data_IF_834114074887
#
_entry.id   IF_834114074887
#
_cell.length_a   1.000
_cell.length_b   1.000
_cell.length_c   1.000
_cell.angle_alpha   90.00
_cell.angle_beta   90.00
_cell.angle_gamma   90.00
#
_symmetry.space_group_name_H-M   'P 1'
#
loop_
_entity.id
_entity.type
_entity.pdbx_description
1 polymer ?
#
# COMPACT_ATOMS: atom_id res chain seq x y z
N UNK A 1 -23.43 -5.88 6.26
CA UNK A 1 -22.34 -5.59 7.36
C UNK A 1 -22.97 -5.57 8.61
N UNK A 2 -24.39 -5.07 9.12
CA UNK A 2 -25.02 -4.97 10.61
C UNK A 2 -25.09 -6.75 10.54
N UNK A 3 -25.33 -7.65 9.90
CA UNK A 3 -25.25 -9.07 9.99
C UNK A 3 -24.12 -9.41 10.71
N UNK A 4 -23.21 -9.70 9.75
CA UNK A 4 -22.27 -10.04 9.42
C UNK A 4 -20.99 -9.42 10.54
N UNK A 5 -21.53 -7.94 11.59
CA UNK A 5 -21.01 -7.63 12.85
C UNK A 5 -21.32 -8.55 14.06
N UNK A 6 -22.97 -8.45 13.74
CA UNK A 6 -23.36 -9.08 14.88
C UNK A 6 -23.16 -10.50 15.07
N UNK A 7 -23.01 -11.41 14.00
CA UNK A 7 -22.50 -12.34 14.18
C UNK A 7 -21.54 -12.89 14.73
N UNK A 8 -19.99 -12.05 14.64
CA UNK A 8 -18.83 -11.84 14.58
C UNK A 8 -19.00 -11.24 16.53
N UNK A 9 -19.88 -10.37 16.97
CA UNK A 9 -19.82 -10.08 18.16
C UNK A 9 -20.28 -11.16 19.30
N UNK A 10 -21.65 -11.80 18.34
CA UNK A 10 -21.93 -13.08 19.66
C UNK A 10 -21.05 -14.23 19.77
N UNK A 11 -20.85 -14.41 18.80
CA UNK A 11 -19.69 -15.51 18.49
C UNK A 11 -18.27 -15.54 19.60
N UNK A 12 -17.48 -14.57 19.54
CA UNK A 12 -16.40 -14.61 20.37
C UNK A 12 -16.60 -13.90 21.13
N UNK A 13 -17.55 -13.01 21.57
CA UNK A 13 -17.58 -12.64 22.88
C UNK A 13 -18.07 -13.57 24.00
N UNK A 14 -18.89 -14.74 23.11
CA UNK A 14 -19.27 -15.81 24.08
C UNK A 14 -18.34 -16.67 24.15
N UNK A 15 -17.53 -16.99 23.19
CA UNK A 15 -16.24 -17.49 23.38
C UNK A 15 -15.33 -17.45 24.29
N UNK A 16 -14.98 -16.00 24.48
CA UNK A 16 -14.06 -15.41 25.30
C UNK A 16 -14.86 -15.13 26.97
N UNK A 17 -16.19 -14.88 26.98
CA UNK A 17 -16.38 -15.46 28.38
C UNK A 17 -16.55 -16.77 28.91
N UNK A 18 -16.78 -17.23 28.64
CA UNK A 18 -16.80 -19.22 28.65
C UNK A 18 -15.32 -19.53 29.03
N UNK A 19 -14.74 -19.45 28.20
CA UNK A 19 -12.90 -19.38 28.64
C UNK A 19 -12.49 -18.59 30.07
N UNK A 20 -13.24 -17.40 30.23
CA UNK A 20 -13.31 -16.39 31.40
C UNK A 20 -13.62 -17.24 32.63
N UNK A 21 -14.65 -17.50 32.75
CA UNK A 21 -15.14 -18.20 34.07
C UNK A 21 -14.56 -19.44 33.90
N UNK A 22 -14.24 -20.65 32.90
CA UNK A 22 -13.49 -21.75 33.09
C UNK A 22 -12.24 -21.86 33.83
N UNK A 23 -11.39 -20.18 33.56
CA UNK A 23 -10.08 -19.79 34.12
C UNK A 23 -10.48 -19.49 35.78
N UNK A 24 -11.25 -18.99 35.98
CA UNK A 24 -11.45 -18.57 37.19
C UNK A 24 -12.22 -19.77 38.19
N UNK A 25 -12.98 -20.70 37.31
CA UNK A 25 -13.13 -21.97 38.36
C UNK A 25 -11.94 -22.64 38.42
N UNK A 26 -11.41 -22.97 37.59
CA UNK A 26 -9.55 -23.54 38.00
C UNK A 26 -8.85 -22.67 38.90
N UNK A 27 -9.13 -21.48 39.00
CA UNK A 27 -8.37 -20.40 40.18
C UNK A 27 -9.07 -20.88 41.59
N UNK A 28 -10.19 -21.30 41.82
CA UNK A 28 -11.12 -21.29 43.20
C UNK A 28 -10.51 -22.73 42.99
N UNK A 29 -10.37 -23.41 42.42
CA UNK A 29 -10.51 -24.86 42.58
C UNK A 29 -8.82 -25.29 43.13
N UNK A 30 -8.25 -24.30 42.02
CA UNK A 30 -6.76 -24.73 42.75
C UNK A 30 -6.40 -24.14 44.41
N UNK A 31 -7.25 -22.69 44.63
CA UNK A 31 -6.79 -21.96 45.67
C UNK A 31 -7.71 -23.25 46.92
N UNK A 32 -8.66 -23.72 46.89
CA UNK A 32 -9.54 -24.54 47.67
C UNK A 32 -8.15 -25.98 47.91
N UNK A 33 -7.91 -26.78 46.81
CA UNK A 33 -6.84 -27.45 46.88
C UNK A 33 -5.49 -27.08 47.82
N UNK A 34 -4.76 -25.77 47.91
CA UNK A 34 -4.12 -25.12 48.22
C UNK A 34 -4.33 -25.28 49.53
N UNK A 35 -5.51 -24.76 49.98
CA UNK A 35 -6.41 -24.53 51.77
C UNK A 35 -6.14 -25.86 52.16
N UNK A 36 -6.28 -26.88 51.48
CA UNK A 36 -6.44 -28.36 52.71
C UNK A 36 -5.29 -28.95 52.56
N UNK A 37 -4.33 -28.89 51.65
CA UNK A 37 -3.05 -29.00 52.03
C UNK A 37 -1.95 -28.53 53.02
N UNK A 38 -2.66 -26.76 53.15
CA UNK A 38 -1.88 -26.00 53.90
C UNK A 38 -2.19 -26.79 55.26
N UNK A 39 -3.83 -26.83 55.51
CA UNK A 39 -4.06 -27.44 56.93
C UNK A 39 -3.63 -28.81 56.79
N UNK A 40 -3.41 -29.47 56.23
CA UNK A 40 -3.34 -31.06 56.35
C UNK A 40 -1.59 -30.52 57.07
N UNK A 41 -0.45 -30.37 56.13
CA UNK A 41 0.82 -30.06 57.01
C UNK A 41 0.85 -29.51 57.62
N UNK A 42 0.13 -28.30 58.37
CA UNK A 42 -0.28 -27.38 59.78
C UNK A 42 -0.53 -28.61 60.66
N UNK A 43 -1.60 -29.77 60.22
CA UNK A 43 -2.11 -30.17 61.61
C UNK A 43 -0.74 -31.74 61.65
N UNK A 44 0.03 -31.60 60.43
CA UNK A 44 1.42 -32.64 60.99
C UNK A 44 2.65 -32.06 61.63
N UNK A 45 2.16 -31.05 61.54
CA UNK A 45 3.57 -30.23 62.55
C UNK A 45 3.30 -30.10 63.85
N UNK A 46 1.58 -29.88 63.87
CA UNK A 46 0.75 -29.81 65.58
C UNK A 46 0.96 -31.35 65.94
N UNK A 47 0.86 -32.39 65.56
CA UNK A 47 1.05 -33.61 65.60
C UNK A 47 2.46 -34.13 66.22
N UNK A 48 3.03 -33.67 65.12
CA UNK A 48 4.95 -33.91 66.11
C UNK A 48 5.22 -32.78 66.87
N UNK A 49 4.94 -31.51 67.08
CA UNK A 49 4.77 -30.93 68.78
C UNK A 49 4.46 -31.36 69.74
N UNK A 50 3.32 -32.39 69.67
CA UNK A 50 2.03 -33.04 70.87
C UNK A 50 2.78 -34.30 71.26
N UNK A 51 3.80 -34.98 70.66
CA UNK A 51 4.74 -35.76 70.77
C UNK A 51 5.91 -35.43 71.58
N UNK A 52 6.49 -34.44 71.88
CA UNK A 52 7.41 -34.33 72.72
C UNK A 52 7.42 -34.60 74.23
N UNK A 53 6.98 -35.84 74.56
CA UNK A 53 7.19 -36.72 75.92
C UNK A 53 7.23 -37.48 75.98
N UNK A 54 8.98 -38.30 75.16
CA UNK A 54 9.48 -39.30 76.48
C UNK A 54 11.06 -39.17 75.79
N UNK A 55 11.60 -39.37 76.20
CA UNK A 55 13.24 -39.05 76.07
C UNK A 55 14.10 -38.39 75.01
N UNK A 56 15.21 -37.93 75.31
CA UNK A 56 16.66 -36.70 74.80
C UNK A 56 17.00 -36.83 73.46
N UNK A 57 17.15 -37.98 72.44
CA UNK A 57 17.20 -38.53 72.02
C UNK A 57 16.33 -37.68 70.47
N UNK A 58 15.44 -38.30 70.86
CA UNK A 58 13.76 -38.39 69.93
C UNK A 58 13.43 -36.63 69.82
N UNK A 59 14.28 -36.06 71.24
CA UNK A 59 13.27 -34.34 71.07
C UNK A 59 14.86 -33.93 70.03
N UNK A 60 15.59 -34.23 69.51
CA UNK A 60 17.13 -33.70 69.00
C UNK A 60 16.38 -34.12 67.46
N UNK A 61 16.53 -35.51 67.18
CA UNK A 61 15.67 -35.94 65.83
C UNK A 61 13.97 -35.07 65.42
N UNK A 62 13.11 -35.12 66.22
CA UNK A 62 11.53 -34.25 65.85
C UNK A 62 11.98 -32.71 65.85
N UNK A 63 13.20 -32.16 66.35
CA UNK A 63 13.52 -30.90 66.27
C UNK A 63 14.15 -30.71 64.61
N UNK A 64 15.09 -31.49 64.01
CA UNK A 64 15.11 -31.80 62.82
C UNK A 64 14.34 -31.72 61.82
N UNK A 65 13.31 -32.67 61.74
CA UNK A 65 12.21 -32.73 61.33
C UNK A 65 11.11 -31.24 61.18
N UNK A 66 10.75 -30.76 62.12
CA UNK A 66 10.38 -30.06 62.20
C UNK A 66 10.88 -28.85 61.79
N UNK A 67 12.13 -28.39 61.80
CA UNK A 67 12.62 -27.53 60.76
C UNK A 67 13.02 -28.16 59.26
N UNK A 68 12.92 -29.26 58.69
CA UNK A 68 12.94 -29.32 57.61
C UNK A 68 11.59 -29.19 57.21
N UNK A 69 10.13 -29.35 58.14
CA UNK A 69 9.21 -29.37 57.53
C UNK A 69 8.81 -27.51 57.52
N UNK A 70 9.25 -26.98 58.02
CA UNK A 70 9.16 -25.63 58.26
C UNK A 70 9.76 -24.88 57.03
N UNK A 71 10.63 -25.50 56.43
CA UNK A 71 11.74 -25.21 55.18
C UNK A 71 10.72 -25.22 53.95
N UNK A 72 10.40 -26.73 53.95
CA UNK A 72 9.21 -27.17 53.05
C UNK A 72 8.06 -26.67 52.44
N UNK A 73 7.69 -26.03 53.82
CA UNK A 73 6.04 -25.34 54.07
C UNK A 73 6.83 -24.09 53.39
N UNK A 74 7.47 -23.40 53.53
CA UNK A 74 8.17 -22.00 53.14
C UNK A 74 8.14 -21.85 51.26
N UNK A 75 9.48 -23.40 51.16
CA UNK A 75 9.57 -23.32 49.75
C UNK A 75 7.75 -23.55 48.82
N UNK A 76 6.75 -24.33 49.66
CA UNK A 76 5.97 -24.39 48.76
C UNK A 76 4.80 -23.49 48.70
N UNK A 77 4.55 -22.66 49.74
CA UNK A 77 4.17 -20.63 49.80
C UNK A 77 4.94 -20.38 48.70
N UNK A 78 6.14 -19.72 48.27
CA UNK A 78 6.83 -19.30 47.62
C UNK A 78 6.61 -19.72 46.03
N UNK A 79 6.70 -20.82 45.91
CA UNK A 79 6.27 -22.02 44.89
C UNK A 79 4.72 -21.71 44.43
N UNK A 80 4.03 -21.07 45.21
CA UNK A 80 2.09 -21.25 45.05
C UNK A 80 2.51 -19.80 44.89
N UNK A 81 2.66 -18.67 45.39
CA UNK A 81 2.94 -16.88 45.02
C UNK A 81 3.40 -16.88 43.81
N UNK A 82 4.28 -17.25 43.29
CA UNK A 82 4.32 -17.31 42.10
C UNK A 82 3.83 -17.66 40.77
N UNK A 83 2.78 -18.87 40.98
CA UNK A 83 1.88 -19.65 40.26
C UNK A 83 0.86 -18.42 40.35
N UNK A 84 0.46 -18.01 41.63
CA UNK A 84 -0.77 -16.82 41.68
C UNK A 84 -0.44 -15.74 40.72
N UNK A 85 0.67 -15.12 40.96
CA UNK A 85 1.23 -14.42 40.18
C UNK A 85 0.93 -14.68 38.71
N UNK A 86 1.74 -15.75 37.95
CA UNK A 86 1.67 -16.00 36.77
C UNK A 86 -0.16 -16.23 36.21
N UNK A 87 -0.63 -16.70 36.88
CA UNK A 87 -2.57 -16.99 36.78
C UNK A 87 -2.50 -15.17 36.68
N UNK A 88 -2.55 -14.70 37.83
CA UNK A 88 -2.87 -12.67 37.50
C UNK A 88 -2.44 -12.24 36.65
N UNK A 89 -1.36 -12.33 36.32
CA UNK A 89 -0.73 -11.95 34.45
C UNK A 89 -1.45 -12.13 33.37
N UNK A 90 -1.72 -14.23 33.33
CA UNK A 90 -2.73 -14.37 32.30
C UNK A 90 -4.12 -13.64 32.35
N UNK A 91 -4.71 -13.49 33.49
CA UNK A 91 -6.02 -12.67 33.53
C UNK A 91 -5.92 -11.00 32.70
N UNK A 92 -4.92 -10.51 33.72
CA UNK A 92 -4.91 -9.00 33.06
C UNK A 92 -4.29 -8.99 31.52
N UNK A 93 -3.59 -10.01 31.11
CA UNK A 93 -3.61 -9.87 29.41
C UNK A 93 -5.12 -10.19 28.57
N UNK A 94 -5.75 -11.27 29.78
CA UNK A 94 -7.29 -11.33 28.76
C UNK A 94 -7.87 -10.21 28.96
N UNK A 95 -8.12 -9.64 30.25
CA UNK A 95 -8.98 -8.38 30.15
C UNK A 95 -8.61 -7.17 29.44
N UNK A 96 -7.71 -6.97 29.32
CA UNK A 96 -6.66 -5.92 28.23
C UNK A 96 -7.05 -6.77 26.26
N UNK A 97 -7.24 -7.91 26.25
CA UNK A 97 -7.76 -8.20 25.20
C UNK A 97 -9.38 -7.86 25.04
N UNK A 98 -9.86 -8.31 25.78
CA UNK A 98 -11.97 -8.06 26.18
C UNK A 98 -11.89 -6.24 25.99
N UNK A 99 -11.07 -5.43 26.58
CA UNK A 99 -11.20 -3.79 26.53
C UNK A 99 -10.97 -3.45 25.17
N UNK A 100 -9.52 -3.73 24.28
CA UNK A 100 -9.64 -4.02 23.17
C UNK A 100 -10.80 -4.18 22.07
N UNK A 101 -11.48 -5.42 22.05
CA UNK A 101 -12.06 -5.52 21.46
C UNK A 101 -13.44 -5.02 21.63
N UNK A 102 -14.15 -4.36 23.07
CA UNK A 102 -15.59 -3.30 23.18
C UNK A 102 -14.56 -2.01 22.14
N UNK A 103 -13.46 -1.62 22.36
CA UNK A 103 -13.21 -0.28 21.65
C UNK A 103 -13.18 -0.40 20.44
N UNK A 104 -13.17 -1.94 20.04
CA UNK A 104 -13.10 -1.83 17.86
C UNK A 104 -14.67 -1.87 17.98
N UNK A 105 -15.66 -2.74 18.86
CA UNK A 105 -16.76 -2.58 18.73
C UNK A 105 -17.97 -1.01 18.61
N UNK A 106 -16.79 -0.40 19.79
CA UNK A 106 -17.32 0.93 19.15
C UNK A 106 -17.47 1.80 18.31
N UNK A 107 -15.90 1.41 17.74
CA UNK A 107 -15.75 2.03 16.78
C UNK A 107 -16.72 1.81 15.57
N UNK A 108 -16.51 0.37 15.33
CA UNK A 108 -17.35 0.06 14.37
C UNK A 108 -19.20 0.34 14.31
N UNK A 109 -19.03 0.62 15.23
CA UNK A 109 -21.00 1.53 15.62
C UNK A 109 -21.06 2.78 15.26
N UNK A 110 -19.74 3.44 15.88
CA UNK A 110 -19.70 4.92 15.34
C UNK A 110 -19.41 4.96 13.40
N UNK A 111 -18.75 4.08 12.97
CA UNK A 111 -18.69 3.94 11.56
C UNK A 111 -20.24 3.41 11.15
N UNK A 112 -20.92 2.61 11.30
CA UNK A 112 -22.22 1.98 10.84
C UNK A 112 -23.14 3.55 10.55
N UNK A 113 -23.36 3.94 12.36
CA UNK A 113 -24.13 5.59 12.70
C UNK A 113 -23.81 6.13 11.39
N UNK A 114 -22.36 6.91 11.22
CA UNK A 114 -21.64 7.77 10.25
C UNK A 114 -22.51 7.23 8.68
N UNK A 115 -22.26 6.21 8.30
CA UNK A 115 -22.56 5.85 7.33
C UNK A 115 -24.65 5.67 6.99
N UNK A 116 -25.37 5.50 7.81
CA UNK A 116 -26.52 5.81 7.86
C UNK A 116 -27.14 6.68 8.06
N UNK A 117 -26.52 8.05 8.33
CA UNK A 117 -26.76 9.19 8.50
C UNK A 117 -26.55 9.74 6.86
N UNK A 118 -25.51 9.23 6.06
CA UNK A 118 -25.01 9.62 4.72
C UNK A 118 -26.36 9.02 3.87
N UNK A 119 -26.62 7.83 4.42
CA UNK A 119 -27.15 6.90 3.12
C UNK A 119 -28.85 7.72 3.16
N UNK A 120 -29.15 8.00 4.72
CA UNK A 120 -30.40 9.00 4.55
C UNK A 120 -30.45 9.92 4.33
N UNK A 121 -29.64 10.79 4.30
CA UNK A 121 -29.25 11.89 3.38
C UNK A 121 -29.25 12.35 2.17
N UNK A 122 -28.59 11.03 1.57
CA UNK A 122 -28.92 10.54 0.21
C UNK A 122 -30.49 10.12 -0.12
N UNK A 123 -30.91 9.80 0.90
CA UNK A 123 -32.33 9.00 0.45
C UNK A 123 -33.00 10.41 0.38
N UNK A 124 -32.84 11.19 1.58
CA UNK A 124 -33.61 12.35 1.10
C UNK A 124 -33.73 13.20 0.41
N UNK A 125 -32.48 13.10 -0.56
CA UNK A 125 -31.90 13.88 -1.52
C UNK A 125 -32.85 13.11 -2.90
N UNK A 126 -32.59 12.06 -3.06
CA UNK A 126 -33.31 11.08 -4.13
C UNK A 126 -34.91 11.41 -3.77
N UNK A 127 -35.22 11.42 -2.92
CA UNK A 127 -37.26 11.46 -2.37
C UNK A 127 -37.50 13.19 -2.97
N UNK A 128 -36.57 14.24 -2.38
CA UNK A 128 -36.53 15.86 -3.02
C UNK A 128 -36.52 15.70 -4.45
N UNK A 129 -35.49 15.01 -5.18
CA UNK A 129 -35.47 14.75 -6.54
C UNK A 129 -36.28 14.33 -7.23
N UNK A 130 -37.10 13.09 -6.94
CA UNK A 130 -38.41 12.63 -7.04
C UNK A 130 -39.35 13.18 -7.48
N UNK A 131 -39.59 13.69 -6.04
CA UNK A 131 -40.64 15.36 -6.27
C UNK A 131 -40.91 16.01 -6.89
N UNK A 132 -39.54 16.98 -7.64
CA UNK A 132 -38.98 17.52 -8.23
C UNK A 132 -39.53 17.18 -9.79
N UNK A 133 -38.83 16.03 -9.68
CA UNK A 133 -39.29 15.41 -11.15
C UNK A 133 -41.33 15.41 -11.34
N UNK A 134 -41.41 15.22 -10.22
CA UNK A 134 -43.09 14.66 -10.40
C UNK A 134 -43.51 15.88 -10.86
N UNK A 135 -43.30 16.94 -10.03
CA UNK A 135 -43.82 18.21 -9.82
C UNK A 135 -43.54 19.11 -11.47
N UNK A 136 -42.19 18.85 -12.00
CA UNK A 136 -42.35 19.37 -13.25
C UNK A 136 -42.89 18.33 -14.30
N UNK A 137 -43.05 17.01 -14.22
CA UNK A 137 -43.68 16.41 -14.95
C UNK A 137 -45.42 16.76 -15.30
N UNK A 138 -45.80 16.72 -13.84
CA UNK A 138 -46.78 17.65 -13.86
C UNK A 138 -47.40 18.92 -14.39
N UNK A 139 -46.33 19.76 -14.22
CA UNK A 139 -46.36 21.45 -14.88
C UNK A 139 -46.05 21.15 -16.46
N UNK A 140 -45.21 20.38 -17.48
CA UNK A 140 -45.31 19.69 -18.29
C UNK A 140 -46.77 19.50 -19.20
N UNK A 141 -47.15 18.62 -18.22
CA UNK A 141 -48.38 17.91 -18.43
C UNK A 141 -49.50 19.02 -18.59
N UNK A 142 -49.58 20.60 -17.78
CA UNK A 142 -50.25 21.50 -17.98
C UNK A 142 -49.85 22.41 -18.49
N UNK A 143 -48.67 22.69 -18.94
CA UNK A 143 -47.84 23.43 -19.64
C UNK A 143 -48.03 23.48 -21.06
N UNK A 144 -48.39 22.12 -21.50
CA UNK A 144 -48.93 22.20 -23.21
C UNK A 144 -50.27 21.91 -23.48
N UNK A 145 -50.53 23.47 -22.63
CA UNK A 145 -52.22 23.96 -23.22
C UNK A 145 -51.80 25.47 -23.05
N UNK A 146 -50.70 26.34 -22.88
CA UNK A 146 -50.66 27.42 -23.15
C UNK A 146 -49.27 28.20 -22.72
N UNK A 147 -49.23 28.62 -24.52
CA UNK A 147 -47.85 29.87 -24.38
C UNK A 147 -47.70 31.03 -23.75
N UNK A 148 -46.08 30.86 -24.24
CA UNK A 148 -45.32 32.22 -24.39
C UNK A 148 -44.81 33.33 -23.26
N UNK A 149 -43.85 33.34 -23.47
CA UNK A 149 -42.98 34.73 -22.80
C UNK A 149 -42.79 34.92 -21.01
N UNK A 150 -41.97 35.79 -21.20
CA UNK A 150 -41.05 36.30 -19.51
C UNK A 150 -40.50 35.36 -18.87
N UNK A 151 -39.02 35.48 -18.60
CA UNK A 151 -38.02 37.12 -18.16
C UNK A 151 -37.86 36.19 -16.82
N UNK A 152 -36.57 36.12 -16.94
CA UNK A 152 -35.70 36.48 -15.26
C UNK A 152 -36.48 36.59 -13.73
N UNK A 153 -36.11 35.58 -12.89
CA UNK A 153 -35.12 35.44 -11.98
C UNK A 153 -35.37 34.81 -10.99
N UNK A 154 -34.30 34.58 -9.84
CA UNK A 154 -33.99 33.95 -9.04
C UNK A 154 -34.28 32.54 -9.16
N UNK A 155 -32.94 31.82 -8.90
CA UNK A 155 -32.21 30.86 -7.51
C UNK A 155 -30.83 30.71 -7.78
N UNK A 156 -30.38 31.88 -7.46
CA UNK A 156 -28.60 30.87 -7.13
C UNK A 156 -29.08 30.34 -5.71
N UNK A 157 -28.83 29.21 -5.82
CA UNK A 157 -28.76 27.64 -5.50
C UNK A 157 -27.15 27.11 -5.59
N UNK A 158 -26.39 26.93 -4.95
CA UNK A 158 -24.87 26.82 -5.09
C UNK A 158 -24.44 25.61 -5.99
N UNK A 159 -24.65 25.82 -7.18
CA UNK A 159 -24.24 24.96 -8.18
C UNK A 159 -22.32 24.99 -8.44
N UNK A 160 -21.52 24.02 -7.77
CA UNK A 160 -20.32 23.62 -8.08
C UNK A 160 -20.20 24.03 -9.70
N UNK A 161 -19.32 24.93 -9.80
CA UNK A 161 -19.14 24.90 -11.34
C UNK A 161 -18.16 23.82 -11.53
N UNK A 162 -18.49 23.75 -13.60
CA UNK A 162 -17.44 22.39 -13.45
C UNK A 162 -16.24 22.24 -13.36
N UNK A 163 -15.49 23.12 -13.04
CA UNK A 163 -13.49 23.00 -12.31
C UNK A 163 -14.19 22.32 -10.79
N UNK A 164 -15.12 22.79 -10.07
CA UNK A 164 -15.21 22.01 -8.74
C UNK A 164 -15.68 20.57 -8.55
N UNK A 165 -16.45 20.16 -9.93
CA UNK A 165 -16.86 18.95 -10.13
C UNK A 165 -15.70 17.78 -9.91
N UNK A 166 -14.80 18.55 -11.47
CA UNK A 166 -13.57 17.91 -11.16
C UNK A 166 -12.15 17.72 -10.62
N UNK A 167 -12.70 18.53 -9.72
CA UNK A 167 -11.29 18.67 -8.48
C UNK A 167 -12.29 17.70 -7.27
N UNK A 168 -13.63 17.83 -7.25
CA UNK A 168 -14.01 16.37 -6.58
C UNK A 168 -14.04 15.34 -6.71
N UNK A 169 -14.57 15.23 -8.07
CA UNK A 169 -14.19 13.97 -8.62
C UNK A 169 -12.94 13.85 -8.41
N UNK A 170 -11.49 14.26 -8.17
CA UNK A 170 -10.22 13.56 -8.24
C UNK A 170 -9.81 13.39 -6.85
N UNK A 171 -10.45 14.35 -6.06
CA UNK A 171 -10.48 14.19 -4.71
C UNK A 171 -11.22 12.82 -4.27
N UNK A 172 -12.09 12.67 -4.46
CA UNK A 172 -13.14 11.16 -4.34
C UNK A 172 -12.45 10.21 -4.94
N UNK A 173 -11.38 10.29 -6.46
CA UNK A 173 -11.32 9.40 -7.18
C UNK A 173 -9.97 9.04 -6.24
N UNK A 174 -8.77 9.97 -5.64
CA UNK A 174 -7.92 9.99 -4.72
C UNK A 174 -7.87 8.85 -3.63
N UNK A 175 -8.90 9.49 -2.80
CA UNK A 175 -9.61 9.08 -1.78
C UNK A 175 -10.32 7.53 -1.77
N UNK A 176 -10.26 7.04 -2.98
CA UNK A 176 -10.32 5.63 -3.28
C UNK A 176 -9.53 4.86 -3.62
N UNK A 177 -8.57 5.13 -4.25
CA UNK A 177 -7.41 4.29 -4.98
C UNK A 177 -5.89 4.26 -3.95
N UNK A 178 -5.78 5.97 -3.83
CA UNK A 178 -4.48 6.12 -2.76
C UNK A 178 -3.90 4.91 -2.28
N UNK A 179 -2.48 4.68 -1.74
CA UNK A 179 -2.14 3.35 -1.08
C UNK A 179 -2.27 2.94 0.31
N UNK A 180 -3.20 4.05 0.93
CA UNK A 180 -3.69 4.52 1.94
C UNK A 180 -4.70 3.95 2.59
N UNK A 181 -5.68 3.98 1.27
CA UNK A 181 -6.78 3.67 1.40
C UNK A 181 -7.43 1.85 1.33
N UNK A 182 -8.39 1.21 1.38
CA UNK A 182 -8.73 -0.04 1.45
C UNK A 182 -7.71 -1.24 0.73
N UNK A 183 -6.66 -2.23 1.41
CA UNK A 183 -6.26 -2.94 1.21
C UNK A 183 -5.81 -3.59 -0.30
N UNK A 184 -5.60 -3.42 -1.09
CA UNK A 184 -5.55 -4.50 -2.30
C UNK A 184 -3.89 -4.90 -2.60
N UNK A 185 -3.85 -6.33 -3.25
CA UNK A 185 -2.59 -7.00 -3.68
C UNK A 185 -1.57 -5.62 -4.49
N UNK A 186 -2.15 -4.94 -5.17
CA UNK A 186 -1.37 -3.55 -6.05
C UNK A 186 -0.51 -2.59 -4.56
N UNK A 187 -1.96 -2.57 -3.65
CA UNK A 187 -1.28 -1.22 -3.24
C UNK A 187 -0.15 -1.57 -2.22
N UNK A 188 -0.52 -3.11 -1.43
CA UNK A 188 0.95 -3.89 -0.72
C UNK A 188 2.19 -4.00 -1.31
N UNK A 189 1.88 -3.99 -2.79
CA UNK A 189 3.02 -4.57 -3.57
C UNK A 189 4.20 -2.80 -3.99
N UNK A 190 3.22 -1.83 -3.54
CA UNK A 190 3.87 -0.35 -4.01
C UNK A 190 4.51 -0.02 -2.74
N UNK A 191 3.87 -0.32 -1.67
CA UNK A 191 4.39 -0.29 -0.14
C UNK A 191 5.26 -1.48 0.42
N UNK A 192 5.29 -2.14 -0.38
CA UNK A 192 6.76 -3.21 -0.23
C UNK A 192 8.21 -2.66 -0.38
N UNK A 193 7.70 -1.81 -1.87
CA UNK A 193 8.57 -1.47 -2.63
C UNK A 193 8.80 0.08 -2.16
N UNK A 194 8.01 0.30 -1.56
CA UNK A 194 8.44 1.85 -0.95
C UNK A 194 9.34 1.42 0.56
N UNK A 195 8.61 0.86 0.82
CA UNK A 195 9.51 0.14 2.65
C UNK A 195 10.88 -0.29 1.99
N UNK A 196 10.78 -1.14 1.26
CA UNK A 196 12.54 -1.91 0.63
C UNK A 196 13.25 -0.59 0.65
N UNK A 197 12.79 0.12 -0.74
CA UNK A 197 13.68 1.25 -1.40
C UNK A 197 14.33 2.41 -0.12
N UNK A 198 13.26 2.38 1.16
CA UNK A 198 13.83 2.85 2.18
C UNK A 198 14.85 2.57 3.17
N UNK A 199 14.91 0.83 2.84
CA UNK A 199 15.81 0.47 3.54
C UNK A 199 17.09 0.80 3.11
N UNK A 200 16.76 0.80 1.78
CA UNK A 200 18.17 0.09 0.42
C UNK A 200 19.08 1.73 0.80
N UNK A 201 18.38 3.05 0.87
CA UNK A 201 18.86 4.29 1.12
C UNK A 201 19.64 3.95 2.12
N UNK A 202 19.37 3.41 3.53
CA UNK A 202 20.01 3.04 4.55
C UNK A 202 21.71 2.29 4.62
N UNK A 203 21.09 1.25 3.76
CA UNK A 203 22.69 0.79 2.68
C UNK A 203 23.42 1.32 2.11
N UNK A 204 22.81 1.88 1.59
CA UNK A 204 23.73 3.17 0.86
C UNK A 204 24.83 4.22 1.62
N UNK A 205 24.87 4.59 2.71
CA UNK A 205 25.13 5.46 3.86
C UNK A 205 27.29 4.77 3.46
N UNK A 206 28.33 5.12 3.59
CA UNK A 206 29.39 5.11 3.59
C UNK A 206 29.94 4.91 4.71
N UNK A 207 29.33 5.36 6.16
CA UNK A 207 29.38 5.29 7.12
C UNK A 207 28.15 4.31 7.55
N UNK A 208 28.09 3.34 7.75
CA UNK A 208 26.93 2.27 7.98
C UNK A 208 26.74 1.81 9.67
N UNK A 209 25.65 2.01 10.05
CA UNK A 209 25.58 1.72 11.57
C UNK A 209 24.69 0.50 11.19
N UNK A 210 23.50 -0.12 12.54
CA UNK A 210 22.54 -1.25 12.70
C UNK A 210 21.92 -0.08 12.77
N UNK A 211 20.43 -0.25 11.96
CA UNK A 211 19.44 0.39 11.77
C UNK A 211 18.15 -0.57 11.58
N UNK A 212 17.15 0.25 11.12
CA UNK A 212 15.48 -0.55 10.46
C UNK A 212 14.94 -1.50 11.00
N UNK A 213 15.41 -1.31 12.73
CA UNK A 213 14.66 -2.86 13.37
C UNK A 213 12.89 -2.53 13.04
N UNK A 214 11.80 -1.43 13.24
CA UNK A 214 10.82 -0.92 12.73
C UNK A 214 10.73 -1.35 11.26
N UNK A 215 10.85 -1.02 10.30
CA UNK A 215 11.11 -1.07 8.86
C UNK A 215 11.28 -2.36 8.73
N UNK A 216 11.97 -3.41 9.30
CA UNK A 216 12.14 -4.89 8.82
C UNK A 216 10.68 -5.39 9.42
N UNK A 217 10.23 -5.38 10.85
CA UNK A 217 9.34 -5.45 11.21
C UNK A 217 8.00 -5.16 10.16
N UNK A 218 8.00 -4.25 9.52
CA UNK A 218 6.92 -3.51 8.46
C UNK A 218 6.88 -4.10 7.50
N UNK A 219 7.80 -4.65 6.93
CA UNK A 219 8.29 -5.36 5.51
C UNK A 219 8.24 -6.72 5.57
N UNK A 220 7.95 -7.84 6.87
CA UNK A 220 7.75 -9.06 6.72
C UNK A 220 6.42 -8.48 7.42
N UNK A 221 5.37 -7.85 8.03
CA UNK A 221 3.98 -7.63 8.07
C UNK A 221 3.39 -8.02 7.09
N UNK A 222 3.72 -6.91 5.60
CA UNK A 222 3.43 -6.43 4.50
C UNK A 222 3.58 -7.33 3.55
N UNK A 223 4.85 -8.46 3.57
CA UNK A 223 5.23 -9.76 3.13
C UNK A 223 4.23 -10.86 3.27
N UNK A 224 3.67 -11.24 4.67
CA UNK A 224 2.90 -11.89 5.24
C UNK A 224 1.65 -11.94 4.61
N UNK A 225 1.25 -10.21 4.52
CA UNK A 225 -0.33 -9.99 4.13
C UNK A 225 -0.10 -10.28 2.80
N UNK A 226 0.93 -9.93 1.95
CA UNK A 226 0.64 -10.29 0.43
C UNK A 226 0.45 -11.94 0.12
N UNK A 227 0.77 -12.73 1.67
CA UNK A 227 0.41 -14.58 1.29
C UNK A 227 -0.77 -15.11 0.65
N UNK A 228 -1.95 -13.73 1.33
CA UNK A 228 -3.39 -14.18 1.37
C UNK A 228 -3.79 -13.86 -0.46
N UNK A 229 -2.66 -13.64 -1.35
CA UNK A 229 -2.99 -13.42 -2.36
C UNK A 229 -2.26 -14.60 -3.40
N UNK A 230 -3.12 -14.99 -4.25
CA UNK A 230 -2.57 -16.46 -5.41
C UNK A 230 -1.02 -15.91 -6.13
N UNK A 231 -0.49 -16.55 -6.16
CA UNK A 231 1.26 -16.65 -7.18
C UNK A 231 1.74 -15.26 -6.52
N UNK A 232 1.45 -14.76 -5.05
CA UNK A 232 2.51 -14.07 -5.03
C UNK A 232 4.15 -14.01 -5.01
N UNK A 233 4.68 -15.00 -4.51
CA UNK A 233 5.96 -15.52 -4.49
C UNK A 233 6.80 -15.51 -6.18
N UNK A 234 5.73 -15.30 -7.09
CA UNK A 234 6.68 -14.84 -8.46
C UNK A 234 5.83 -13.72 -8.89
N UNK A 235 5.38 -12.86 -7.98
CA UNK A 235 5.40 -11.55 -8.47
C UNK A 235 6.88 -10.88 -7.81
N UNK A 236 7.17 -9.78 -8.41
CA UNK A 236 8.23 -8.73 -8.25
C UNK A 236 8.28 -8.22 -7.44
N UNK A 237 7.35 -7.61 -6.30
CA UNK A 237 7.18 -6.98 -5.15
C UNK A 237 7.79 -8.04 -4.29
N UNK A 238 7.30 -9.19 -4.14
CA UNK A 238 7.51 -10.13 -2.69
C UNK A 238 9.21 -10.69 -3.47
N UNK A 239 9.27 -10.68 -4.36
CA UNK A 239 10.90 -11.06 -4.72
C UNK A 239 11.66 -9.95 -4.33
N UNK A 240 11.20 -8.79 -4.79
CA UNK A 240 12.21 -7.42 -4.33
C UNK A 240 12.06 -7.19 -2.80
N UNK A 241 10.99 -7.45 -2.21
CA UNK A 241 11.01 -7.94 -0.25
C UNK A 241 12.39 -8.79 0.39
N UNK A 242 11.98 -9.81 -0.37
CA UNK A 242 12.58 -11.11 -0.19
C UNK A 242 14.26 -11.01 -0.56
N UNK A 243 14.58 -10.57 -1.66
CA UNK A 243 16.40 -10.21 -1.81
C UNK A 243 16.72 -9.10 -0.98
N UNK A 244 15.71 -8.05 -0.62
CA UNK A 244 16.23 -6.78 0.00
C UNK A 244 16.87 -7.48 1.71
N UNK A 245 15.59 -8.33 1.98
CA UNK A 245 16.13 -8.94 3.08
C UNK A 245 17.50 -9.62 3.64
N UNK A 246 17.50 -10.30 2.05
CA UNK A 246 18.82 -11.21 1.85
C UNK A 246 20.12 -10.36 2.38
N UNK A 247 20.33 -9.75 1.28
CA UNK A 247 20.95 -8.33 1.29
C UNK A 247 21.36 -7.45 2.81
N UNK A 248 20.34 -7.14 3.50
CA UNK A 248 20.21 -6.71 4.91
C UNK A 248 21.14 -8.21 5.44
N UNK A 249 20.25 -8.83 5.53
CA UNK A 249 21.22 -9.67 6.08
C UNK A 249 22.65 -10.28 5.74
N UNK A 250 23.26 -10.38 4.88
CA UNK A 250 24.37 -10.39 3.90
C UNK A 250 25.37 -9.18 5.45
N UNK A 251 24.68 -7.93 5.11
CA UNK A 251 25.72 -6.86 5.41
C UNK A 251 25.65 -7.07 6.80
N UNK A 252 24.73 -7.33 7.38
CA UNK A 252 25.07 -7.90 8.91
C UNK A 252 25.70 -8.46 9.23
N UNK A 253 26.17 -10.10 8.89
CA UNK A 253 27.22 -10.81 9.01
C UNK A 253 28.28 -9.98 8.43
N UNK A 254 28.48 -9.70 7.27
CA UNK A 254 29.63 -8.56 6.78
C UNK A 254 29.89 -8.04 8.08
N UNK A 255 29.49 -6.87 8.77
CA UNK A 255 29.33 -6.12 9.91
C UNK A 255 29.52 -6.83 11.01
N UNK A 256 29.90 -8.28 11.42
CA UNK A 256 29.50 -9.15 12.58
C UNK A 256 28.27 -8.55 13.68
N UNK A 257 27.49 -8.03 13.23
CA UNK A 257 26.27 -7.46 13.66
C UNK A 257 25.07 -8.56 14.06
N UNK A 258 25.62 -9.71 14.04
CA UNK A 258 24.27 -10.72 14.27
C UNK A 258 23.90 -11.28 16.04
N UNK A 259 24.46 -10.35 16.78
CA UNK A 259 23.91 -10.25 17.76
C UNK A 259 22.44 -9.55 17.98
N UNK A 260 22.07 -9.26 16.82
CA UNK A 260 20.89 -7.33 16.70
C UNK A 260 19.67 -8.45 16.41
N UNK A 261 18.75 -7.41 17.20
CA UNK A 261 17.23 -8.24 17.75
C UNK A 261 16.53 -8.38 15.73
N UNK A 262 17.05 -7.26 15.02
CA UNK A 262 16.74 -7.10 13.34
C UNK A 262 16.97 -7.93 12.64
N UNK A 263 18.51 -8.42 12.77
CA UNK A 263 19.53 -9.68 12.35
C UNK A 263 18.89 -10.91 12.82
N UNK A 264 18.20 -10.93 13.69
CA UNK A 264 17.78 -12.32 14.36
C UNK A 264 16.25 -12.49 13.65
N UNK A 265 15.10 -11.64 13.77
CA UNK A 265 14.20 -11.66 13.44
C UNK A 265 14.79 -11.81 11.01
N UNK A 266 15.13 -11.19 10.57
CA UNK A 266 15.16 -11.71 9.03
C UNK A 266 16.05 -12.72 8.71
N UNK A 267 17.04 -13.29 9.71
CA UNK A 267 17.55 -14.43 9.73
C UNK A 267 16.46 -15.68 10.10
N UNK A 268 15.49 -15.60 10.19
CA UNK A 268 14.24 -16.41 10.82
C UNK A 268 13.34 -16.58 9.91
N UNK A 269 13.04 -15.59 9.46
CA UNK A 269 12.07 -15.28 8.20
C UNK A 269 12.16 -15.69 7.04
N UNK A 270 13.76 -15.11 6.76
CA UNK A 270 14.05 -15.91 5.53
C UNK A 270 14.70 -17.78 5.32
N UNK A 271 14.17 -18.21 6.33
CA UNK A 271 14.51 -19.94 6.48
C UNK A 271 13.26 -20.33 5.96
N UNK A 272 12.07 -19.74 5.56
CA UNK A 272 10.78 -20.39 4.82
C UNK A 272 10.94 -19.65 3.45
N UNK A 273 11.74 -18.86 2.72
CA UNK A 273 12.03 -18.13 1.58
C UNK A 273 13.24 -18.67 0.78
N UNK A 274 14.07 -20.05 1.09
CA UNK A 274 14.74 -20.15 0.21
C UNK A 274 15.06 -20.39 -1.24
N UNK A 275 13.35 -20.85 -1.73
CA UNK A 275 13.42 -21.28 -2.70
C UNK A 275 13.03 -19.96 -4.00
N UNK A 276 12.44 -18.35 -3.10
CA UNK A 276 12.70 -17.31 -4.13
C UNK A 276 13.64 -16.79 -5.03
N UNK A 277 13.43 -16.76 -5.90
CA UNK A 277 14.55 -16.55 -6.95
C UNK A 277 15.30 -15.02 -6.78
N UNK A 278 16.97 -15.43 -6.85
CA UNK A 278 17.93 -14.26 -6.78
C UNK A 278 17.41 -13.00 -7.30
N UNK A 279 17.67 -11.63 -6.67
CA UNK A 279 17.47 -10.30 -7.05
C UNK A 279 18.30 -9.01 -6.41
N UNK A 280 19.30 -8.86 -7.62
CA UNK A 280 19.87 -7.34 -7.18
C UNK A 280 19.37 -6.21 -6.40
N UNK A 281 19.62 -6.10 -5.37
CA UNK A 281 18.71 -5.03 -4.56
C UNK A 281 19.90 -4.76 -3.38
N UNK A 282 19.62 -3.69 -2.69
CA UNK A 282 20.14 -3.22 -1.70
C UNK A 282 21.33 -2.17 -2.26
N UNK A 283 22.75 -2.02 -1.93
CA UNK A 283 23.68 -1.01 -2.37
C UNK A 283 24.65 -1.53 -2.75
N UNK A 284 25.24 -0.88 -3.75
CA UNK A 284 26.40 -1.53 -4.79
C UNK A 284 27.47 -0.10 -4.86
N UNK A 285 29.19 -0.33 -5.01
CA UNK A 285 29.51 0.20 -5.10
C UNK A 285 30.16 0.66 -6.59
N UNK A 286 30.30 1.82 -6.79
CA UNK A 286 30.55 1.87 -8.33
C UNK A 286 32.20 3.33 -8.00
N UNK A 287 33.14 2.70 -8.76
CA UNK A 287 34.49 3.91 -9.08
C UNK A 287 34.26 4.51 -9.92
N UNK A 288 34.76 5.92 -10.09
CA UNK A 288 35.09 6.78 -10.82
C UNK A 288 35.14 6.30 -12.27
N UNK A 289 36.34 5.15 -12.31
CA UNK A 289 36.85 4.40 -13.71
C UNK A 289 36.07 3.46 -13.91
N UNK A 290 34.44 2.83 -13.31
CA UNK A 290 33.81 2.07 -13.62
C UNK A 290 32.61 3.11 -14.25
N UNK A 291 32.24 4.31 -13.83
CA UNK A 291 31.54 5.35 -14.49
C UNK A 291 32.09 5.74 -15.68
N UNK A 292 32.87 5.92 -15.88
CA UNK A 292 33.53 7.06 -17.20
C UNK A 292 33.30 6.34 -18.65
N UNK A 293 32.90 5.23 -18.79
CA UNK A 293 32.47 4.54 -19.85
C UNK A 293 31.33 4.98 -20.57
N UNK A 294 30.17 5.19 -18.83
CA UNK A 294 29.31 5.70 -19.54
C UNK A 294 28.19 6.96 -19.42
N UNK A 295 29.11 8.13 -19.61
CA UNK A 295 29.06 9.31 -19.89
C UNK A 295 29.87 9.64 -20.97
N UNK A 296 30.27 9.13 -22.01
CA UNK A 296 31.12 9.62 -23.46
C UNK A 296 30.46 9.46 -24.20
N UNK A 297 28.85 10.35 -24.12
CA UNK A 297 28.00 10.61 -25.31
C UNK A 297 27.91 12.07 -25.83
N UNK A 298 27.51 12.24 -27.27
CA UNK A 298 27.31 13.45 -28.01
C UNK A 298 25.73 13.49 -27.27
N UNK A 299 25.29 13.31 -26.18
CA UNK A 299 24.12 13.67 -25.52
C UNK A 299 22.90 15.27 -25.76
N UNK A 300 24.16 16.71 -26.29
CA UNK A 300 23.38 17.12 -26.92
C UNK A 300 22.81 17.24 -28.30
N UNK A 301 23.63 16.72 -29.14
CA UNK A 301 23.24 16.30 -30.39
C UNK A 301 22.23 15.70 -30.58
N UNK A 302 22.00 14.20 -29.61
CA UNK A 302 20.95 13.37 -29.52
C UNK A 302 19.53 13.86 -28.94
N UNK A 303 19.85 14.60 -28.16
CA UNK A 303 18.27 15.47 -27.40
C UNK A 303 17.97 16.23 -28.42
N UNK A 304 18.59 17.03 -29.39
CA UNK A 304 18.30 17.80 -30.29
C UNK A 304 17.92 17.65 -31.73
N UNK A 305 18.06 16.69 -31.91
CA UNK A 305 17.85 15.50 -33.09
C UNK A 305 16.73 14.96 -33.00
N UNK A 306 16.22 14.53 -31.66
CA UNK A 306 14.45 14.31 -31.44
C UNK A 306 14.30 15.58 -31.90
N UNK A 307 12.57 15.34 -32.89
CA UNK A 307 11.70 15.81 -32.95
C UNK A 307 10.28 15.14 -33.23
N UNK A 308 8.69 16.29 -32.40
CA UNK A 308 7.56 15.70 -32.85
C UNK A 308 7.57 14.88 -34.38
N UNK A 309 6.99 13.83 -34.27
CA UNK A 309 7.15 13.53 -35.57
C UNK A 309 5.60 13.20 -36.20
N UNK A 310 5.53 13.67 -37.45
CA UNK A 310 3.56 13.68 -37.57
C UNK A 310 3.31 13.03 -39.01
N UNK A 311 4.29 12.52 -39.34
CA UNK A 311 4.12 11.96 -40.48
C UNK A 311 5.32 10.36 -40.32
N UNK A 312 4.80 9.31 -40.81
CA UNK A 312 5.60 8.09 -40.73
C UNK A 312 5.25 7.61 -41.63
N UNK A 313 5.89 6.25 -41.76
CA UNK A 313 6.49 4.96 -42.80
C UNK A 313 4.73 4.13 -42.23
N UNK A 314 4.14 3.83 -43.48
CA UNK A 314 2.87 2.84 -43.38
C UNK A 314 3.21 1.51 -42.92
N UNK A 315 3.79 1.28 -41.85
CA UNK A 315 4.49 0.32 -41.42
C UNK A 315 4.62 0.14 -40.47
N UNK A 316 3.89 -1.17 -39.55
CA UNK A 316 3.68 -1.21 -37.95
C UNK A 316 4.60 -1.82 -37.35
N UNK A 317 5.10 -0.77 -36.30
CA UNK A 317 6.25 -1.65 -35.09
C UNK A 317 6.45 -2.66 -35.32
N UNK A 318 7.84 -3.15 -34.94
CA UNK A 318 7.86 -5.04 -34.64
C UNK A 318 7.97 -4.31 -33.24
N UNK A 319 7.13 -5.49 -32.45
CA UNK A 319 6.88 -5.79 -31.26
C UNK A 319 8.43 -5.74 -30.19
N UNK A 320 9.57 -6.49 -31.26
CA UNK A 320 11.20 -6.54 -30.71
C UNK A 320 11.44 -5.06 -30.12
N UNK A 321 11.32 -4.18 -31.54
CA UNK A 321 11.94 -2.33 -31.29
C UNK A 321 11.11 -1.94 -29.85
N UNK A 322 9.47 -2.23 -29.56
CA UNK A 322 8.87 -1.50 -28.75
C UNK A 322 9.66 -2.07 -27.06
N UNK A 323 9.28 -3.16 -27.33
CA UNK A 323 10.21 -4.10 -25.99
C UNK A 323 11.92 -3.41 -25.80
N UNK A 324 12.35 -3.44 -26.66
CA UNK A 324 13.55 -2.75 -26.44
C UNK A 324 13.50 -1.38 -26.06
N UNK A 325 12.39 -0.50 -26.43
CA UNK A 325 11.88 1.09 -25.64
C UNK A 325 11.52 0.69 -24.22
N UNK A 326 10.71 -0.06 -24.34
CA UNK A 326 10.59 0.05 -22.84
C UNK A 326 11.66 -0.61 -21.74
N UNK A 327 12.48 -1.60 -22.40
CA UNK A 327 13.51 -1.69 -21.61
C UNK A 327 13.90 -1.01 -21.22
N UNK A 328 14.78 0.09 -21.77
CA UNK A 328 15.70 1.21 -22.03
C UNK A 328 14.65 2.29 -21.01
N UNK A 329 13.29 2.71 -20.92
CA UNK A 329 12.61 3.12 -20.52
C UNK A 329 12.26 3.05 -19.16
N UNK A 330 12.40 1.52 -18.73
CA UNK A 330 12.15 0.75 -17.38
C UNK A 330 13.69 1.98 -16.37
N UNK A 331 14.01 2.41 -16.99
CA UNK A 331 15.51 2.98 -15.77
C UNK A 331 14.81 4.20 -15.76
N UNK A 332 13.95 4.85 -16.13
CA UNK A 332 13.32 5.92 -15.37
C UNK A 332 13.22 6.04 -13.98
N UNK A 333 13.73 7.11 -13.06
CA UNK A 333 13.48 7.07 -11.61
C UNK A 333 12.06 7.24 -10.99
N UNK A 334 11.09 6.79 -10.29
CA UNK A 334 10.13 6.86 -9.58
C UNK A 334 10.11 7.22 -8.37
N UNK A 335 8.86 7.99 -7.65
CA UNK A 335 8.77 8.07 -6.43
C UNK A 335 9.03 7.27 -5.42
N UNK A 336 9.97 6.94 -4.48
CA UNK A 336 10.72 6.18 -3.94
C UNK A 336 10.75 4.04 -4.71
N UNK A 337 11.42 4.71 -6.01
CA UNK A 337 11.31 3.19 -6.63
C UNK A 337 10.12 2.69 -6.78
N UNK A 338 8.62 2.97 -6.61
CA UNK A 338 7.54 2.32 -6.86
C UNK A 338 7.07 1.82 -8.17
N UNK A 339 7.50 2.61 -9.70
CA UNK A 339 7.43 2.44 -10.27
C UNK A 339 6.25 2.04 -11.01
N UNK A 340 4.89 2.68 -10.74
CA UNK A 340 3.49 2.42 -10.84
C UNK A 340 3.14 3.09 -12.58
N UNK A 341 4.27 3.67 -13.07
CA UNK A 341 3.74 3.67 -14.87
C UNK A 341 3.37 2.75 -15.62
N UNK A 342 2.67 2.72 -16.69
CA UNK A 342 1.79 1.72 -17.58
C UNK A 342 1.75 2.52 -18.57
N UNK A 343 2.46 1.08 -19.66
CA UNK A 343 2.04 1.93 -20.98
C UNK A 343 1.35 1.03 -21.78
N UNK A 344 -0.08 1.36 -22.14
CA UNK A 344 -0.90 0.77 -22.68
C UNK A 344 -0.77 1.16 -24.53
N UNK A 345 -0.92 -0.49 -25.01
CA UNK A 345 -0.16 -0.34 -26.33
C UNK A 345 -1.58 -0.96 -27.38
N UNK A 346 -1.97 0.01 -28.21
CA UNK A 346 -2.97 -0.36 -29.27
C UNK A 346 -3.07 -0.37 -30.39
N UNK A 347 -2.45 -1.32 -31.16
CA UNK A 347 -2.05 -1.35 -32.50
C UNK A 347 -2.64 -1.14 -33.56
N UNK A 348 -4.03 -2.03 -33.65
CA UNK A 348 -4.77 -1.54 -34.46
C UNK A 348 -5.86 -1.37 -33.74
N UNK A 349 -7.32 -1.52 -34.99
CA UNK A 349 -8.71 -1.71 -34.84
C UNK A 349 -9.43 -1.07 -33.44
N UNK A 350 -10.51 -1.45 -33.17
CA UNK A 350 -11.72 -0.65 -32.47
C UNK A 350 -10.92 0.53 -31.20
N UNK A 351 -9.97 -0.67 -30.32
CA UNK A 351 -9.52 0.08 -29.61
C UNK A 351 -8.84 1.81 -29.73
N UNK A 352 -7.75 1.25 -30.87
CA UNK A 352 -6.80 2.37 -31.82
C UNK A 352 -7.75 3.60 -31.77
N UNK A 353 -8.65 3.02 -32.59
CA UNK A 353 -9.66 3.92 -33.06
C UNK A 353 -10.52 4.86 -32.01
N UNK A 354 -10.47 4.39 -30.97
CA UNK A 354 -11.21 5.20 -29.49
C UNK A 354 -10.28 5.85 -29.44
N UNK A 355 -8.79 5.19 -28.92
CA UNK A 355 -7.84 6.77 -28.71
C UNK A 355 -7.39 7.86 -29.37
N UNK A 356 -7.67 7.13 -30.75
CA UNK A 356 -7.83 8.76 -31.76
C UNK A 356 -8.63 9.84 -31.55
N UNK A 357 -10.20 8.73 -31.20
CA UNK A 357 -11.15 9.80 -30.95
C UNK A 357 -11.20 11.04 -30.06
N UNK A 358 -10.44 10.23 -28.75
CA UNK A 358 -10.06 11.10 -27.61
C UNK A 358 -9.12 11.85 -27.62
N UNK A 359 -7.98 12.11 -28.50
CA UNK A 359 -6.99 12.38 -28.51
C UNK A 359 -7.37 14.45 -29.66
N UNK A 360 -7.00 15.16 -28.37
CA UNK A 360 -6.91 16.25 -29.08
C UNK A 360 -6.11 17.28 -29.90
N UNK A 361 -5.92 18.26 -30.47
CA UNK A 361 -4.95 18.60 -31.17
C UNK A 361 -4.49 17.80 -32.20
N UNK A 362 -4.78 16.82 -32.91
CA UNK A 362 -4.66 15.62 -34.11
C UNK A 362 -4.67 16.29 -35.09
N UNK A 363 -5.31 17.72 -35.68
CA UNK A 363 -5.03 18.45 -37.04
C UNK A 363 -4.28 18.39 -37.89
N UNK A 364 -4.04 17.72 -38.87
CA UNK A 364 -2.75 17.42 -39.88
C UNK A 364 -1.68 16.50 -39.36
N UNK A 365 -2.24 15.24 -38.73
CA UNK A 365 -1.70 13.94 -38.66
C UNK A 365 -2.10 13.16 -39.46
N UNK A 366 -0.99 12.42 -40.01
CA UNK A 366 -1.06 11.45 -41.06
C UNK A 366 -1.49 9.88 -40.17
N UNK A 367 -2.61 9.47 -39.66
CA UNK A 367 -2.86 8.41 -38.93
C UNK A 367 -2.11 7.42 -39.46
N UNK A 368 -2.30 6.74 -40.91
CA UNK A 368 -1.87 5.92 -41.10
C UNK A 368 -0.68 5.00 -40.77
N UNK A 369 -0.56 3.95 -40.18
CA UNK A 369 0.49 3.46 -40.14
C UNK A 369 0.71 3.85 -38.45
N UNK A 370 0.06 5.02 -38.18
CA UNK A 370 0.66 5.11 -36.51
C UNK A 370 0.36 4.42 -35.55
N UNK A 371 0.85 4.13 -34.55
CA UNK A 371 0.99 3.27 -33.43
C UNK A 371 0.48 4.42 -32.20
N UNK A 372 -0.31 3.39 -32.07
CA UNK A 372 -1.37 4.59 -30.27
C UNK A 372 -0.81 3.74 -29.00
N UNK A 373 -0.46 4.79 -28.06
CA UNK A 373 -0.04 4.86 -26.62
C UNK A 373 -0.78 5.42 -25.80
N UNK A 374 -1.03 4.50 -25.04
CA UNK A 374 -1.50 5.63 -23.66
C UNK A 374 -0.81 5.26 -22.29
N UNK A 375 -0.18 6.49 -21.89
CA UNK A 375 0.72 6.28 -20.54
C UNK A 375 -0.44 6.61 -19.36
N UNK A 376 -0.21 5.98 -18.56
CA UNK A 376 -0.76 5.91 -17.45
C UNK A 376 -0.31 5.65 -15.97
N UNK A 377 -0.97 6.24 -15.03
CA UNK A 377 -0.38 5.85 -13.26
C UNK A 377 -1.38 5.60 -12.92
N UNK A 378 -0.72 4.09 -11.95
CA UNK A 378 -1.59 3.28 -10.91
C UNK A 378 -1.70 4.28 -9.83
N UNK A 379 -2.99 4.49 -9.37
CA UNK A 379 -2.89 5.87 -7.83
C UNK A 379 -2.90 4.76 -6.36
N UNK A 380 -2.71 3.52 -6.80
CA UNK A 380 -2.46 2.68 -5.83
C UNK A 380 -0.77 2.45 -5.08
N UNK A 381 -0.16 3.28 -5.76
CA UNK A 381 1.07 3.72 -6.18
C UNK A 381 1.41 4.91 -4.84
N UNK A 382 0.31 5.96 -5.06
CA UNK A 382 0.59 7.29 -4.46
C UNK A 382 0.49 7.06 -2.95
N UNK A 383 0.78 8.07 -2.45
CA UNK A 383 0.71 7.89 -0.74
C UNK A 383 0.42 9.12 0.01
N UNK A 384 -0.55 9.61 0.92
CA UNK A 384 -0.69 10.78 1.57
C UNK A 384 -1.09 11.79 0.44
N UNK A 385 -1.46 12.83 1.16
CA UNK A 385 -1.96 14.10 0.61
C UNK A 385 -0.80 14.86 -0.22
N UNK A 386 -0.12 14.54 -0.27
CA UNK A 386 1.37 15.40 -0.60
C UNK A 386 1.67 14.67 -2.31
N UNK A 387 1.22 13.61 -2.26
CA UNK A 387 1.52 12.76 -3.73
C UNK A 387 0.47 12.90 -4.55
N UNK A 388 -0.71 13.51 -4.56
CA UNK A 388 -1.95 13.71 -5.65
C UNK A 388 -1.46 13.38 -6.66
N UNK A 389 -0.65 14.45 -6.86
CA UNK A 389 -0.15 15.30 -7.91
C UNK A 389 1.23 14.30 -8.59
N UNK A 390 1.89 13.37 -7.83
CA UNK A 390 3.32 13.40 -8.11
C UNK A 390 3.05 11.89 -9.15
N UNK A 391 1.93 11.43 -9.81
CA UNK A 391 1.54 10.17 -10.40
C UNK A 391 1.88 11.19 -12.32
N UNK A 392 1.52 12.02 -12.26
CA UNK A 392 1.56 13.46 -13.55
C UNK A 392 3.35 13.57 -14.01
N UNK A 393 3.90 13.99 -12.69
CA UNK A 393 5.43 14.45 -12.71
C UNK A 393 6.23 12.75 -13.39
N UNK A 394 5.71 11.69 -12.80
CA UNK A 394 6.44 10.72 -12.37
C UNK A 394 5.99 9.88 -14.03
N UNK A 395 4.63 10.26 -15.08
CA UNK A 395 4.61 9.86 -15.59
C UNK A 395 5.31 10.68 -17.17
N UNK A 396 5.36 12.20 -16.88
CA UNK A 396 5.78 12.94 -17.61
C UNK A 396 7.67 12.54 -17.16
N UNK A 397 8.29 12.04 -16.71
CA UNK A 397 9.68 11.59 -16.69
C UNK A 397 10.13 10.17 -17.33
N UNK A 398 8.85 9.27 -17.05
CA UNK A 398 9.27 7.73 -18.04
C UNK A 398 8.51 8.21 -19.57
N UNK A 399 7.77 8.96 -19.90
CA UNK A 399 7.27 9.66 -20.85
C UNK A 399 8.35 10.31 -21.51
N UNK A 400 9.10 10.72 -21.33
CA UNK A 400 10.77 11.78 -21.89
C UNK A 400 11.59 10.93 -21.65
N UNK A 401 11.99 9.36 -21.45
CA UNK A 401 12.89 8.49 -21.69
C UNK A 401 12.19 7.49 -22.53
N UNK A 402 11.12 7.08 -22.50
CA UNK A 402 10.48 6.43 -23.33
C UNK A 402 10.72 6.83 -25.53
N UNK A 403 10.56 8.26 -25.31
CA UNK A 403 10.35 8.45 -26.37
C UNK A 403 12.22 9.08 -26.89
N UNK A 404 12.89 9.15 -26.21
CA UNK A 404 13.96 9.05 -26.45
C UNK A 404 14.95 7.88 -26.83
N UNK A 405 13.98 6.94 -26.04
CA UNK A 405 14.88 5.50 -26.41
C UNK A 405 13.80 4.94 -27.69
N UNK A 406 12.49 5.13 -28.07
CA UNK A 406 12.29 5.14 -29.43
C UNK A 406 12.98 5.83 -30.29
N UNK A 407 13.58 7.17 -30.15
CA UNK A 407 13.91 8.11 -30.98
C UNK A 407 15.68 6.90 -31.23
N UNK A 408 16.25 6.78 -30.04
CA UNK A 408 17.66 5.77 -30.25
C UNK A 408 17.40 4.30 -31.29
N UNK A 409 16.18 3.88 -31.34
CA UNK A 409 15.52 3.00 -32.31
C UNK A 409 15.41 3.31 -33.91
N UNK A 410 15.83 4.67 -34.11
CA UNK A 410 14.86 5.47 -35.18
C UNK A 410 13.33 5.53 -35.36
N UNK A 411 12.53 5.63 -34.39
CA UNK A 411 11.43 5.40 -34.64
C UNK A 411 10.88 7.08 -33.74
N UNK A 412 10.29 7.78 -34.69
CA UNK A 412 9.82 8.85 -34.83
C UNK A 412 8.56 8.66 -33.58
N UNK A 413 8.24 9.95 -32.96
CA UNK A 413 7.66 10.03 -32.18
C UNK A 413 6.24 11.49 -31.76
N UNK A 414 5.10 11.57 -31.31
CA UNK A 414 4.27 12.67 -30.95
C UNK A 414 3.91 12.65 -29.88
N UNK A 415 3.98 13.47 -28.64
CA UNK A 415 3.25 13.40 -27.55
C UNK A 415 1.69 14.12 -28.24
N UNK A 416 0.39 13.13 -27.63
CA UNK A 416 -0.47 14.06 -28.35
C UNK A 416 -1.43 14.80 -26.99
N UNK A 417 -1.94 15.48 -26.89
CA UNK A 417 -2.82 16.28 -25.43
C UNK A 417 -3.95 15.30 -24.81
N UNK A 418 -4.35 15.18 -23.79
CA UNK A 418 -5.42 14.77 -23.09
C UNK A 418 -5.64 15.83 -22.41
N UNK A 419 -6.54 16.66 -22.38
CA UNK A 419 -7.44 17.60 -21.98
C UNK A 419 -9.06 17.25 -21.48
N UNK A 420 -8.98 15.86 -20.87
CA UNK A 420 -10.37 15.38 -21.32
C UNK A 420 -10.81 15.47 -19.81
N UNK A 421 -12.38 15.53 -19.66
CA UNK A 421 -12.75 15.36 -18.44
C UNK A 421 -13.07 14.08 -17.91
N UNK A 422 -12.97 14.18 -16.21
CA UNK A 422 -13.59 13.22 -15.44
C UNK A 422 -14.09 11.97 -16.74
N UNK A 423 -15.87 12.73 -16.76
CA UNK A 423 -16.04 11.24 -17.19
C UNK A 423 -15.72 10.63 -18.71
N UNK A 424 -15.00 11.55 -19.59
CA UNK A 424 -14.54 11.24 -20.91
C UNK A 424 -12.93 9.95 -20.78
N UNK A 425 -12.33 10.68 -19.48
CA UNK A 425 -11.42 9.37 -18.96
C UNK A 425 -12.10 8.28 -18.37
N UNK A 426 -13.11 8.06 -17.80
CA UNK A 426 -13.42 7.19 -17.63
C UNK A 426 -14.16 6.46 -18.87
N UNK A 427 -14.87 6.78 -19.45
CA UNK A 427 -15.35 6.35 -20.83
C UNK A 427 -14.36 5.55 -21.23
N UNK A 428 -13.33 6.64 -21.81
CA UNK A 428 -12.23 6.21 -22.61
C UNK A 428 -11.54 4.83 -21.98
N UNK A 429 -11.57 4.94 -20.59
CA UNK A 429 -10.58 3.81 -19.61
C UNK A 429 -11.38 2.59 -19.57
N UNK A 430 -12.92 2.64 -19.86
CA UNK A 430 -13.67 1.25 -20.01
C UNK A 430 -13.96 0.69 -21.24
N UNK A 431 -13.74 1.25 -22.39
CA UNK A 431 -13.81 1.11 -23.67
C UNK A 431 -12.56 0.73 -24.14
N UNK A 432 -11.51 0.96 -23.48
CA UNK A 432 -9.96 0.25 -24.11
C UNK A 432 -9.24 -0.39 -22.75
N UNK A 433 -9.90 -0.88 -21.96
CA UNK A 433 -9.72 -2.02 -20.86
C UNK A 433 -8.67 -1.41 -19.85
N UNK A 434 -8.17 -0.13 -19.51
CA UNK A 434 -7.56 0.37 -18.46
C UNK A 434 -8.13 0.37 -17.47
N UNK A 435 -7.66 -0.36 -16.17
CA UNK A 435 -8.10 -0.53 -14.97
C UNK A 435 -8.79 0.94 -14.26
N UNK A 436 -9.47 0.91 -13.81
CA UNK A 436 -9.73 1.95 -12.51
C UNK A 436 -9.46 2.81 -11.48
N UNK A 437 -8.28 2.50 -11.39
CA UNK A 437 -7.35 2.70 -10.27
C UNK A 437 -6.26 3.60 -11.42
N UNK A 438 -6.05 3.44 -12.37
CA UNK A 438 -5.35 4.34 -13.47
C UNK A 438 -5.74 5.41 -13.75
N UNK A 439 -4.89 6.37 -13.96
CA UNK A 439 -4.80 7.95 -14.18
C UNK A 439 -4.40 7.91 -15.31
N UNK A 440 -4.94 8.79 -17.15
CA UNK A 440 -4.21 8.52 -18.26
C UNK A 440 -3.54 10.04 -17.76
N UNK A 441 -2.26 9.65 -18.51
CA UNK A 441 -1.21 11.20 -18.16
C UNK A 441 -1.16 11.49 -19.67
N UNK A 442 -0.84 10.89 -20.65
CA UNK A 442 -0.62 11.29 -21.52
C UNK A 442 -0.58 10.78 -22.81
N UNK A 443 -1.18 10.18 -24.07
CA UNK A 443 -1.25 9.79 -25.11
C UNK A 443 0.04 9.92 -26.50
N UNK A 444 0.43 8.68 -26.66
CA UNK A 444 1.93 8.73 -27.64
C UNK A 444 1.61 8.40 -28.81
N UNK A 445 1.79 9.00 -29.75
CA UNK A 445 1.88 8.32 -31.16
C UNK A 445 3.47 8.39 -31.44
N UNK A 446 3.23 6.77 -32.34
CA UNK A 446 5.05 6.70 -32.71
C UNK A 446 4.64 5.55 -33.77
N UNK A 447 5.58 5.91 -34.57
CA UNK A 447 6.26 5.16 -36.27
C UNK A 447 7.67 5.48 -36.47
N UNK A 448 7.48 4.27 -37.51
CA UNK A 448 9.18 4.77 -37.98
C UNK A 448 9.23 6.11 -38.66
N UNK A 449 10.29 6.32 -38.80
CA UNK A 449 10.33 8.05 -39.67
C UNK A 449 10.55 7.79 -41.59
N UNK A 450 9.84 8.51 -41.75
CA UNK A 450 10.08 8.63 -43.24
C UNK A 450 11.31 9.03 -43.82
N UNK A 451 11.33 8.64 -45.26
CA UNK A 451 12.29 8.98 -45.43
C UNK A 451 12.89 10.69 -45.97
N UNK A 452 11.44 11.23 -45.65
CA UNK A 452 11.57 12.54 -45.42
C UNK A 452 9.93 13.36 -44.45
N UNK A 453 11.09 13.60 -43.33
CA UNK A 453 9.98 14.13 -42.27
C UNK A 453 10.03 15.84 -42.33
N UNK A 454 8.37 15.96 -42.29
CA UNK A 454 8.73 17.66 -42.00
C UNK A 454 8.92 17.95 -40.31
N UNK A 455 9.04 18.50 -39.44
CA UNK A 455 9.22 19.33 -38.34
C UNK A 455 9.21 20.50 -37.80
N UNK A 456 8.06 20.56 -37.14
CA UNK A 456 7.73 22.24 -36.57
C UNK A 456 9.05 22.92 -36.38
N UNK A 457 9.80 24.23 -36.58
CA UNK A 457 10.73 25.14 -35.69
C UNK A 457 10.53 25.91 -34.85
N UNK A 458 10.65 25.43 -33.62
CA UNK A 458 10.37 26.36 -32.40
C UNK A 458 11.72 26.49 -32.00
N UNK A 459 11.21 27.84 -31.78
CA UNK A 459 13.03 27.97 -30.83
C UNK A 459 12.98 27.53 -29.43
N UNK A 460 14.24 28.00 -28.33
CA UNK A 460 14.22 27.91 -27.15
C UNK A 460 14.48 29.09 -26.68
N UNK A 461 14.14 29.37 -25.68
CA UNK A 461 14.22 30.46 -24.74
C UNK A 461 15.48 30.67 -24.12
N UNK A 462 16.02 31.40 -23.75
CA UNK A 462 17.75 31.43 -22.96
C UNK A 462 17.72 31.05 -21.88
N UNK A 463 19.13 31.21 -21.66
CA UNK A 463 19.57 29.98 -20.67
C UNK A 463 19.53 30.71 -18.79
N UNK A 464 18.69 32.23 -19.13
CA UNK A 464 18.01 33.00 -18.09
C UNK A 464 17.11 32.78 -17.35
N UNK A 465 16.40 32.84 -18.81
CA UNK A 465 14.88 31.92 -18.38
C UNK A 465 14.34 30.61 -18.05
N UNK A 466 15.55 29.80 -17.70
CA UNK A 466 15.70 28.30 -16.88
C UNK A 466 16.29 27.96 -15.91
N UNK A 467 17.21 29.44 -15.91
CA UNK A 467 18.16 28.82 -14.33
C UNK A 467 18.11 30.49 -13.65
N UNK A 468 17.73 30.19 -12.61
CA UNK A 468 17.65 31.55 -11.28
C UNK A 468 18.32 30.86 -9.94
N UNK A 469 19.88 31.72 -9.87
CA UNK A 469 20.49 31.71 -8.77
C UNK A 469 20.10 32.71 -7.79
N UNK A 470 19.92 32.12 -6.77
CA UNK A 470 19.03 32.62 -5.23
C UNK A 470 20.86 32.38 -4.02
N UNK A 471 20.63 33.78 -4.10
CA UNK A 471 22.10 33.72 -2.77
C UNK A 471 21.51 33.46 -1.53
#
# INVERSE_FOLDING_TARGET
MKEKFNEIKEVNMQKIQQKYIKLNKKKDQLNSKIQIQNTTLQNQILLLQNQNTKYESDIILNKNINNELKYKLKLYQNDLENKNKEFQHKSDIFMKQITNFENIVIRYKKEINEKEFIINSLRDRINFNVKELKEVQSQTLKNNSTNLLTEKENHNENKLSFLDKEYLYDKNFYNVYNMESNETFNKLGYSLVFQTHSLEKGLSHFKLRPFGENKIKSIINTLKAELKYNNHERHFYFINGINTLREYKNIYEKYKWTKRSEYKIVKRFLKYYKHIEEQKTGAYILTKEELKSDYNIDYKKFIKSRHSTRNYKNLKLKFDDIKKAVEMAKYTPSACNRQYIKLHYYPTGKMKQNVIDYSVGKGGLYLEGVNTFIITFDVNGLRGVGERNQGYFNAGLFSTNLVNAFHSLGIGTCFIQFNNSSEQEEKLKKINDIPSNERIAVILYAGYYDDKSIFSRSPRRDFEDYFIEHK
#
